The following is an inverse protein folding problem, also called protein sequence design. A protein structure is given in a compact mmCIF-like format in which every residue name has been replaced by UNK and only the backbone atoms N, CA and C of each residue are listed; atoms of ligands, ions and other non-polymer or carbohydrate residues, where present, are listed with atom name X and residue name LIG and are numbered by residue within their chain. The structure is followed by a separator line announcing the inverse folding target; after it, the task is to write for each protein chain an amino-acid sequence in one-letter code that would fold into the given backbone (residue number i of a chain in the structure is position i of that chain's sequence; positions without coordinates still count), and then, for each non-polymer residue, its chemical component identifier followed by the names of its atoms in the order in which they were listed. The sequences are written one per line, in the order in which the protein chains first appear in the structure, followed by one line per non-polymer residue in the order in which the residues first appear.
data_IF_037326358944
#
_entry.id   IF_037326358944
#
_cell.length_a   1.000
_cell.length_b   1.000
_cell.length_c   1.000
_cell.angle_alpha   90.00
_cell.angle_beta   90.00
_cell.angle_gamma   90.00
#
_symmetry.space_group_name_H-M   'P 1'
#
loop_
_entity.id
_entity.type
_entity.pdbx_description
1 polymer ?
#
# COMPACT_ATOMS: atom_id res chain seq x y z
N UNK A 1 15.47 -19.08 -14.47
CA UNK A 1 14.77 -18.29 -13.98
C UNK A 1 14.09 -18.63 -12.80
N UNK A 2 14.83 -17.18 -11.74
CA UNK A 2 14.82 -17.11 -10.43
C UNK A 2 13.59 -17.03 -9.53
N UNK A 3 12.61 -17.98 -9.22
CA UNK A 3 11.62 -17.57 -8.53
C UNK A 3 11.85 -16.30 -7.29
N UNK A 4 11.32 -14.70 -7.26
CA UNK A 4 10.75 -14.32 -6.16
C UNK A 4 10.79 -14.69 -4.98
N UNK A 5 11.43 -14.95 -3.89
CA UNK A 5 11.66 -15.80 -2.79
C UNK A 5 10.24 -14.75 -1.83
N UNK A 6 10.39 -13.56 -2.04
CA UNK A 6 9.54 -13.00 -1.36
C UNK A 6 7.66 -12.44 -1.68
N UNK A 7 7.90 -12.54 -2.97
CA UNK A 7 6.37 -12.56 -3.62
C UNK A 7 5.59 -12.88 -3.28
N UNK A 8 5.39 -13.58 -1.76
CA UNK A 8 4.12 -13.96 -1.03
C UNK A 8 3.92 -12.88 -0.03
N UNK A 9 4.94 -11.71 0.41
CA UNK A 9 5.45 -10.88 1.43
C UNK A 9 4.34 -9.44 0.74
N UNK A 10 4.84 -9.37 -0.25
CA UNK A 10 4.68 -8.15 -1.37
C UNK A 10 2.57 -8.50 -1.90
N UNK A 11 2.51 -9.14 -2.18
CA UNK A 11 1.44 -10.23 -2.00
C UNK A 11 0.24 -9.83 -0.63
N UNK A 12 1.15 -10.11 0.23
CA UNK A 12 0.29 -9.89 1.64
C UNK A 12 0.64 -8.48 1.87
N UNK A 13 1.57 -7.34 1.63
CA UNK A 13 0.99 -6.68 1.71
C UNK A 13 0.01 -5.64 1.15
N UNK A 14 -0.31 -6.11 -0.51
CA UNK A 14 -0.93 -5.83 -1.25
C UNK A 14 -2.75 -5.87 -0.90
N UNK A 15 -2.32 -7.24 -0.18
CA UNK A 15 -3.65 -7.89 0.14
C UNK A 15 -4.66 -7.20 1.43
N UNK A 16 -3.13 -6.77 2.39
CA UNK A 16 -3.70 -5.86 3.87
C UNK A 16 -4.04 -4.51 3.35
N UNK A 17 -3.85 -3.94 2.57
CA UNK A 17 -3.58 -2.52 1.60
C UNK A 17 -5.43 -2.70 1.36
N UNK A 18 -5.76 -3.87 0.37
CA UNK A 18 -7.03 -3.93 -0.25
C UNK A 18 -7.98 -4.18 1.06
N UNK A 19 -7.62 -4.61 1.62
CA UNK A 19 -8.68 -5.01 3.08
C UNK A 19 -8.77 -3.51 3.68
N UNK A 20 -7.65 -3.16 3.83
CA UNK A 20 -7.57 -1.46 4.80
C UNK A 20 -8.70 -0.18 3.99
N UNK A 21 -8.10 -0.39 2.80
CA UNK A 21 -9.63 0.43 2.12
C UNK A 21 -11.17 -0.27 1.70
N UNK A 22 -11.03 -1.38 1.92
CA UNK A 22 -12.65 -1.73 2.47
C UNK A 22 -13.01 -1.64 3.43
N UNK A 23 -12.43 -1.27 4.81
CA UNK A 23 -12.42 -1.29 5.88
C UNK A 23 -12.88 -0.05 5.92
N UNK A 24 -12.40 1.02 5.30
CA UNK A 24 -12.81 2.45 5.15
C UNK A 24 -13.77 2.54 4.33
N UNK A 25 -13.87 2.03 3.60
CA UNK A 25 -15.12 2.28 2.23
C UNK A 25 -16.57 1.92 3.53
N UNK A 26 -16.42 0.58 3.99
CA UNK A 26 -17.58 -0.01 4.61
C UNK A 26 -17.99 1.31 5.85
N UNK A 27 -16.69 1.98 6.53
CA UNK A 27 -16.41 2.76 7.58
C UNK A 27 -17.37 3.92 7.11
N UNK A 28 -17.03 4.36 6.07
CA UNK A 28 -17.96 5.63 5.81
C UNK A 28 -19.08 5.42 5.12
N UNK A 29 -19.72 3.87 4.67
CA UNK A 29 -21.17 3.63 4.53
C UNK A 29 -21.91 3.98 5.78
N UNK A 30 -21.04 3.31 6.81
CA UNK A 30 -21.93 2.69 8.15
C UNK A 30 -21.97 3.85 8.53
N UNK A 31 -20.97 4.87 9.02
CA UNK A 31 -21.31 6.97 9.22
C UNK A 31 -22.10 7.44 8.45
N UNK A 32 -22.62 7.19 7.53
CA UNK A 32 -23.32 8.02 6.40
C UNK A 32 -24.67 7.21 6.98
N UNK A 33 -25.06 5.90 6.78
CA UNK A 33 -26.24 5.76 7.45
C UNK A 33 -26.56 5.62 9.02
N UNK A 34 -25.96 5.69 9.84
CA UNK A 34 -25.88 5.30 11.20
C UNK A 34 -26.43 7.65 11.36
N UNK A 35 -25.97 8.05 10.87
CA UNK A 35 -26.04 9.68 10.70
C UNK A 35 -27.31 10.08 10.14
N UNK A 36 -27.84 9.28 8.80
CA UNK A 36 -29.33 9.57 8.27
C UNK A 36 -30.09 8.95 9.02
N UNK A 37 -29.94 7.75 9.76
CA UNK A 37 -30.76 7.38 10.70
C UNK A 37 -31.69 8.04 11.95
N UNK A 38 -30.00 8.73 12.73
CA UNK A 38 -30.07 9.73 13.98
C UNK A 38 -30.38 11.22 13.38
N UNK A 39 -30.46 11.14 12.31
CA UNK A 39 -30.75 12.82 11.97
C UNK A 39 -32.10 12.77 11.36
N UNK A 40 -32.96 11.48 10.98
CA UNK A 40 -34.36 11.31 10.95
C UNK A 40 -35.44 11.27 11.91
N UNK A 41 -34.38 10.66 13.23
CA UNK A 41 -35.25 11.02 14.61
C UNK A 41 -34.92 11.48 16.05
N UNK A 42 -33.68 12.06 15.49
CA UNK A 42 -33.25 13.48 16.86
C UNK A 42 -32.88 14.43 15.81
N UNK A 43 -32.19 15.70 16.41
CA UNK A 43 -31.66 16.99 15.97
C UNK A 43 -30.28 16.34 15.18
N UNK A 44 -30.63 16.92 14.02
CA UNK A 44 -29.17 17.07 12.74
C UNK A 44 -28.09 17.55 13.51
N UNK A 45 -27.73 17.84 14.57
CA UNK A 45 -26.67 18.26 14.78
C UNK A 45 -25.85 17.82 15.93
N UNK A 46 -26.77 16.80 16.32
CA UNK A 46 -26.60 15.35 17.36
C UNK A 46 -26.02 14.67 16.45
N UNK A 47 -26.75 14.08 15.25
CA UNK A 47 -26.41 12.98 14.01
C UNK A 47 -25.13 12.99 13.48
N UNK A 48 -24.59 14.46 12.61
CA UNK A 48 -23.45 14.65 12.53
C UNK A 48 -22.55 14.60 13.76
N UNK A 49 -22.29 14.71 14.72
CA UNK A 49 -21.31 14.73 15.83
C UNK A 49 -21.20 12.93 15.55
N UNK A 50 -22.67 12.94 15.62
CA UNK A 50 -22.48 10.86 15.78
C UNK A 50 -21.82 10.48 14.93
N UNK A 51 -22.58 10.28 13.71
CA UNK A 51 -21.33 9.90 12.02
C UNK A 51 -19.85 10.11 12.47
N UNK A 52 -19.82 11.46 12.42
CA UNK A 52 -18.37 12.40 12.59
C UNK A 52 -17.57 11.06 13.68
N UNK A 53 -18.02 11.38 15.05
CA UNK A 53 -17.52 9.99 16.14
C UNK A 53 -16.86 8.53 15.13
N UNK A 54 -18.26 8.17 14.89
CA UNK A 54 -18.45 6.50 13.90
C UNK A 54 -17.16 6.50 13.15
N UNK A 55 -17.08 7.81 12.22
CA UNK A 55 -15.94 7.26 11.23
C UNK A 55 -14.54 7.84 11.69
N UNK A 56 -14.33 8.82 12.69
CA UNK A 56 -12.92 8.79 13.62
C UNK A 56 -12.41 7.34 14.02
N UNK A 57 -13.26 6.71 14.85
CA UNK A 57 -13.58 5.33 15.21
C UNK A 57 -12.73 4.36 14.36
N UNK A 58 -13.63 4.40 13.52
CA UNK A 58 -12.91 3.31 11.87
C UNK A 58 -11.76 3.50 11.32
N UNK A 59 -11.94 5.09 11.10
CA UNK A 59 -11.11 5.42 10.13
C UNK A 59 -9.25 5.43 10.93
N UNK A 60 -9.38 5.35 11.64
CA UNK A 60 -7.86 4.97 12.72
C UNK A 60 -7.71 3.26 12.86
N UNK A 61 -8.85 2.16 12.48
CA UNK A 61 -9.03 1.13 12.11
C UNK A 61 -7.55 0.51 10.96
N UNK A 62 -8.86 1.67 9.64
CA UNK A 62 -8.47 1.78 8.61
C UNK A 62 -6.76 1.86 8.03
N UNK A 63 -6.63 2.82 8.54
CA UNK A 63 -5.48 3.55 8.89
C UNK A 63 -4.18 3.15 9.10
N UNK A 64 -4.77 2.54 10.40
CA UNK A 64 -3.43 1.64 10.71
C UNK A 64 -3.25 0.34 9.69
N UNK A 65 -4.10 0.10 9.36
CA UNK A 65 -3.49 -1.64 8.44
C UNK A 65 -2.83 -1.04 7.14
N UNK A 66 -3.00 0.13 6.60
CA UNK A 66 -2.62 0.76 5.45
C UNK A 66 -1.00 1.03 6.06
N UNK A 67 -0.66 1.52 7.00
CA UNK A 67 0.26 1.71 7.63
C UNK A 67 1.36 0.75 7.60
N UNK A 68 0.60 -0.30 8.55
CA UNK A 68 1.07 -1.92 8.52
C UNK A 68 1.78 -2.17 6.83
N UNK A 69 1.48 -2.37 6.14
CA UNK A 69 1.46 -2.83 5.11
C UNK A 69 2.70 -1.78 4.36
N UNK A 70 2.82 -0.73 4.49
CA UNK A 70 3.41 0.26 3.97
C UNK A 70 5.17 -0.61 5.06
N UNK A 71 4.73 -0.69 6.51
CA UNK A 71 5.75 -1.23 7.02
C UNK A 71 6.67 -2.36 6.83
N UNK A 72 5.55 -3.07 6.41
CA UNK A 72 6.01 -5.00 5.57
C UNK A 72 7.24 -4.36 4.63
N UNK A 73 5.79 -3.53 3.48
CA UNK A 73 7.20 -3.07 1.90
C UNK A 73 8.56 -2.60 3.06
N UNK A 74 8.62 -1.60 3.59
CA UNK A 74 10.03 -1.04 4.30
C UNK A 74 10.83 -2.27 5.05
N UNK A 75 9.87 -3.02 5.72
CA UNK A 75 11.28 -3.99 6.20
C UNK A 75 12.03 -4.46 5.11
N UNK A 76 11.23 -5.21 4.09
CA UNK A 76 11.37 -5.79 3.04
C UNK A 76 12.91 -5.15 2.27
N UNK A 77 12.92 -3.76 2.24
CA UNK A 77 13.57 -2.82 1.82
C UNK A 77 15.04 -2.73 2.67
N UNK A 78 14.93 -2.87 3.84
CA UNK A 78 15.76 -3.36 4.79
C UNK A 78 16.69 -4.14 4.80
N UNK A 79 15.21 -5.51 4.38
CA UNK A 79 16.08 -6.89 4.01
C UNK A 79 17.05 -7.30 3.11
N UNK A 80 16.66 -7.13 1.73
CA UNK A 80 17.02 -6.57 0.61
C UNK A 80 18.52 -5.63 0.73
N UNK A 81 18.32 -4.48 1.25
CA UNK A 81 19.80 -3.68 1.20
C UNK A 81 20.81 -4.64 1.91
N UNK A 82 20.27 -4.90 3.59
CA UNK A 82 21.38 -5.42 4.40
C UNK A 82 22.06 -6.51 3.62
N UNK A 83 21.08 -7.46 3.10
CA UNK A 83 21.88 -8.77 2.30
C UNK A 83 22.91 -8.04 1.06
N UNK A 84 22.51 -7.76 0.51
CA UNK A 84 23.30 -6.45 -0.67
C UNK A 84 24.46 -6.52 -0.25
N UNK A 85 24.75 -5.10 1.04
CA UNK A 85 25.72 -4.85 1.71
C UNK A 85 26.39 -6.32 1.98
N UNK A 86 26.02 -7.26 2.70
CA UNK A 86 26.32 -8.58 3.13
C UNK A 86 27.26 -9.11 1.85
N UNK A 87 26.94 -9.20 0.98
CA UNK A 87 27.11 -9.66 -0.44
C UNK A 87 28.26 -9.18 -0.48
N UNK A 88 28.39 -7.60 -0.17
CA UNK A 88 29.96 -7.03 -1.09
C UNK A 88 30.81 -7.74 -0.05
N UNK A 89 30.58 -7.16 1.28
CA UNK A 89 31.67 -7.74 2.07
C UNK A 89 32.05 -9.13 2.51
N UNK A 90 31.69 -10.10 1.75
CA UNK A 90 31.78 -11.45 1.76
C UNK A 90 33.03 -11.35 0.53
N UNK A 91 33.06 -10.36 -0.39
CA UNK A 91 33.59 -10.25 -1.68
C UNK A 91 32.88 -10.97 -2.48
N UNK A 92 31.89 -11.61 -2.58
CA UNK A 92 30.83 -12.34 -3.91
C UNK A 92 30.10 -11.67 -4.51
N UNK A 93 31.38 -10.59 -4.99
CA UNK A 93 31.17 -10.04 -6.27
C UNK A 93 29.93 -10.74 -7.54
N UNK A 94 28.85 -11.38 -7.05
CA UNK A 94 27.45 -11.58 -7.88
C UNK A 94 27.65 -10.25 -8.79
N UNK A 95 28.13 -9.80 -9.99
CA UNK A 95 27.77 -9.00 -10.90
C UNK A 95 26.63 -8.60 -11.05
N UNK A 96 26.63 -7.14 -10.60
CA UNK A 96 25.36 -6.06 -10.95
C UNK A 96 25.32 -6.20 -12.68
N UNK A 97 23.97 -6.69 -12.72
CA UNK A 97 22.99 -6.38 -14.32
C UNK A 97 22.53 -5.81 -14.13
N UNK A 98 21.98 -4.36 -15.49
CA UNK A 98 21.94 -3.03 -15.16
C UNK A 98 20.15 -3.09 -14.47
N UNK A 99 19.96 -2.13 -14.12
CA UNK A 99 18.23 -1.66 -14.38
C UNK A 99 18.01 -1.08 -15.27
N UNK A 100 17.17 -1.63 -16.43
CA UNK A 100 16.50 -1.27 -17.52
C UNK A 100 15.52 -0.17 -17.03
N UNK A 101 16.07 0.99 -17.36
CA UNK A 101 15.61 2.45 -17.31
C UNK A 101 14.84 1.93 -18.94
N UNK A 102 13.89 1.51 -18.98
CA UNK A 102 12.41 1.72 -20.30
C UNK A 102 11.95 2.93 -20.46
N UNK A 103 12.75 4.17 -20.14
CA UNK A 103 12.25 5.29 -21.07
C UNK A 103 12.48 5.06 -22.18
N UNK A 104 11.39 4.75 -23.29
CA UNK A 104 11.82 4.85 -24.56
C UNK A 104 11.94 6.21 -25.46
N UNK A 105 13.41 6.18 -25.31
CA UNK A 105 14.26 7.22 -25.99
C UNK A 105 13.73 6.86 -27.36
N UNK A 106 12.97 7.04 -28.27
CA UNK A 106 12.83 7.52 -29.46
C UNK A 106 13.50 8.07 -30.37
N UNK A 107 14.57 7.41 -31.27
CA UNK A 107 15.53 8.10 -32.03
C UNK A 107 16.00 6.80 -33.31
N UNK A 108 15.64 7.62 -34.27
CA UNK A 108 15.93 7.28 -35.64
C UNK A 108 16.84 5.90 -36.10
N UNK A 109 16.70 4.88 -36.88
CA UNK A 109 17.30 4.82 -38.18
C UNK A 109 17.34 3.58 -38.73
N UNK A 110 16.13 3.55 -39.55
CA UNK A 110 16.17 2.32 -40.59
C UNK A 110 16.58 2.97 -41.92
N UNK A 111 17.66 2.96 -42.48
CA UNK A 111 18.24 3.21 -43.72
C UNK A 111 18.32 1.61 -44.39
N UNK A 112 18.20 2.54 -46.09
CA UNK A 112 18.02 1.49 -47.03
C UNK A 112 17.05 0.39 -47.42
N UNK A 113 16.59 1.06 -48.44
CA UNK A 113 16.99 0.56 -50.22
C UNK A 113 17.51 1.70 -50.97
#
# INVERSE_FOLDING_TARGET
MRTPRYSALSFLSAVVRVCGYIVLFFSFILAAHEGVVLASTNSLAHAFVYALAVLLKWLGGGVVLIAAADCMIALMDIEENTRKAADVLTGTRTMETPRQDTTPRADSTFRRK
#
